data_IF_641399322714
#
_entry.id   IF_641399322714
#
_cell.length_a   1.000
_cell.length_b   1.000
_cell.length_c   1.000
_cell.angle_alpha   90.00
_cell.angle_beta   90.00
_cell.angle_gamma   90.00
#
_symmetry.space_group_name_H-M   'P 1'
#
loop_
_entity.id
_entity.type
_entity.pdbx_description
1 polymer ?
#
# COMPACT_ATOMS: atom_id res chain seq x y z
N UNK A 1 7.80 -9.52 -13.77
CA UNK A 1 8.59 -8.51 -12.60
C UNK A 1 7.31 -8.26 -11.96
N UNK A 2 7.04 -8.57 -10.31
CA UNK A 2 5.68 -8.21 -10.58
C UNK A 2 5.49 -6.70 -9.63
N UNK A 3 4.63 -5.88 -9.86
CA UNK A 3 4.70 -4.62 -9.96
C UNK A 3 3.85 -3.81 -8.76
N UNK A 4 4.81 -3.01 -7.68
CA UNK A 4 4.14 -2.57 -6.78
C UNK A 4 3.81 -1.21 -6.41
N UNK A 5 2.63 -0.95 -6.24
CA UNK A 5 2.62 1.02 -5.91
C UNK A 5 3.08 1.35 -4.83
N UNK A 6 3.30 2.68 -4.15
CA UNK A 6 3.47 2.84 -2.75
C UNK A 6 2.68 4.23 -3.00
N UNK A 7 2.29 4.50 -2.12
CA UNK A 7 1.14 5.61 -1.68
C UNK A 7 1.71 6.48 -0.83
N UNK A 8 2.04 7.39 -0.47
CA UNK A 8 2.37 8.12 0.87
C UNK A 8 2.78 9.49 0.19
N UNK A 9 2.33 10.62 1.32
CA UNK A 9 2.31 11.97 0.60
C UNK A 9 3.85 12.62 1.37
N UNK A 10 4.11 11.73 1.78
CA UNK A 10 5.91 12.14 2.07
C UNK A 10 7.11 11.49 1.63
N UNK A 11 7.87 12.30 0.71
CA UNK A 11 8.84 11.73 -0.62
C UNK A 11 9.82 11.31 -0.17
N UNK A 12 10.47 11.20 1.06
CA UNK A 12 11.50 10.21 2.06
C UNK A 12 10.93 9.31 2.05
N UNK A 13 9.89 8.90 2.46
CA UNK A 13 9.20 7.67 2.84
C UNK A 13 9.07 6.99 1.67
N UNK A 14 8.26 7.28 0.45
CA UNK A 14 8.36 6.96 -0.87
C UNK A 14 10.07 6.43 -0.77
N UNK A 15 10.61 7.27 -0.77
CA UNK A 15 12.39 6.73 -1.18
C UNK A 15 12.56 5.79 -0.04
N UNK A 16 12.54 5.75 0.78
CA UNK A 16 13.07 4.54 1.66
C UNK A 16 12.56 3.36 1.23
N UNK A 17 10.87 3.44 1.40
CA UNK A 17 10.03 2.44 1.56
C UNK A 17 10.51 1.88 -0.64
N UNK A 18 10.93 2.24 -1.23
CA UNK A 18 11.16 1.79 -2.39
C UNK A 18 12.33 0.89 -2.36
N UNK A 19 13.55 1.63 -1.85
CA UNK A 19 14.83 0.90 -1.41
C UNK A 19 14.20 -0.64 -1.00
N UNK A 20 13.48 -0.44 -0.15
CA UNK A 20 12.94 -1.75 0.68
C UNK A 20 12.69 -2.84 -0.23
N UNK A 21 12.02 -2.27 -1.06
CA UNK A 21 10.55 -3.32 -1.69
C UNK A 21 11.41 -3.17 -3.12
N UNK A 22 12.09 -2.43 -3.81
CA UNK A 22 13.01 -2.81 -4.65
C UNK A 22 14.02 -4.12 -4.68
N UNK A 23 14.32 -4.29 -2.92
CA UNK A 23 15.64 -5.11 -3.24
C UNK A 23 14.31 -6.82 -3.56
N UNK A 24 13.06 -6.98 -2.79
CA UNK A 24 12.44 -7.86 -3.71
C UNK A 24 11.99 -8.08 -4.79
N UNK A 25 13.21 -7.72 -5.50
CA UNK A 25 12.60 -7.97 -7.57
C UNK A 25 11.42 -7.31 -7.96
N UNK A 26 10.61 -6.44 -7.35
CA UNK A 26 9.31 -5.22 -7.62
C UNK A 26 9.87 -4.33 -8.17
N UNK A 27 8.90 -4.21 -9.46
CA UNK A 27 9.28 -2.95 -10.08
C UNK A 27 8.21 -2.25 -9.39
N UNK A 28 8.61 -1.03 -8.98
CA UNK A 28 7.85 0.14 -8.44
C UNK A 28 7.51 0.91 -8.82
N UNK A 29 6.44 1.77 -8.65
CA UNK A 29 5.76 3.12 -8.95
C UNK A 29 5.65 3.83 -7.52
N UNK A 30 5.25 5.39 -7.65
CA UNK A 30 5.20 5.73 -6.58
C UNK A 30 4.04 6.84 -6.23
N UNK A 31 2.58 7.05 -5.69
CA UNK A 31 1.85 8.05 -5.68
C UNK A 31 1.89 8.87 -4.43
N UNK A 32 2.10 10.23 -4.83
CA UNK A 32 1.74 11.17 -3.15
C UNK A 32 0.29 11.16 -2.86
N UNK A 33 -0.42 10.77 -3.36
CA UNK A 33 -2.13 10.65 -2.33
C UNK A 33 -2.92 9.61 -3.21
N UNK A 34 -3.86 9.56 -2.38
CA UNK A 34 -5.09 8.47 -3.25
C UNK A 34 -5.79 8.65 -4.63
N UNK A 35 -5.78 9.42 -4.71
CA UNK A 35 -6.50 10.01 -6.53
C UNK A 35 -4.92 9.97 -7.39
N UNK A 36 -4.21 10.75 -6.87
CA UNK A 36 -2.68 9.98 -8.16
C UNK A 36 -2.65 8.35 -7.89
N UNK A 37 -2.68 7.61 -6.74
CA UNK A 37 -2.86 6.34 -6.89
C UNK A 37 -3.99 5.49 -8.08
N UNK A 38 -5.07 6.15 -7.41
CA UNK A 38 -6.49 6.19 -8.30
C UNK A 38 -5.83 5.73 -9.93
N UNK A 39 -5.79 6.78 -10.34
CA UNK A 39 -5.52 7.46 -11.57
C UNK A 39 -4.16 6.19 -12.15
N UNK A 40 -3.45 5.45 -11.63
CA UNK A 40 -2.29 5.31 -11.88
C UNK A 40 -2.66 3.64 -11.81
N UNK A 41 -3.47 3.41 -10.90
CA UNK A 41 -4.29 1.63 -10.86
C UNK A 41 -4.87 1.21 -12.43
N UNK A 42 -5.89 2.58 -12.70
CA UNK A 42 -6.40 2.36 -14.09
C UNK A 42 -5.51 2.38 -14.81
N UNK A 43 -4.53 3.01 -14.97
CA UNK A 43 -3.52 2.98 -15.77
C UNK A 43 -3.03 1.12 -16.28
N UNK A 44 -2.24 1.38 -15.30
CA UNK A 44 -1.72 -0.44 -14.64
C UNK A 44 -1.91 -1.13 -13.64
N UNK A 45 -2.92 -1.47 -13.29
CA UNK A 45 -3.07 -2.25 -12.09
C UNK A 45 -2.23 -3.06 -11.25
N UNK A 46 -1.52 -2.93 -10.22
CA UNK A 46 -0.51 -3.67 -9.77
C UNK A 46 -0.76 -4.64 -8.69
N UNK A 47 0.23 -5.18 -8.46
CA UNK A 47 0.23 -6.43 -8.50
C UNK A 47 0.03 -6.63 -6.41
N UNK A 48 1.02 -4.90 -6.01
CA UNK A 48 0.63 -5.33 -4.13
C UNK A 48 0.90 -3.74 -4.44
N UNK A 49 0.09 -2.76 -3.60
CA UNK A 49 0.15 -1.84 -2.90
C UNK A 49 0.49 -1.09 -1.54
N UNK A 50 1.52 -0.73 -1.27
CA UNK A 50 1.67 -0.46 0.03
C UNK A 50 1.18 1.30 0.34
N UNK A 51 0.58 1.30 1.09
CA UNK A 51 -0.57 2.21 1.24
C UNK A 51 -0.67 3.14 2.97
N UNK A 52 -0.14 4.19 2.83
CA UNK A 52 -0.46 5.11 3.88
C UNK A 52 -1.40 5.39 4.37
N UNK A 53 -1.37 5.28 5.84
CA UNK A 53 -2.90 5.59 6.33
C UNK A 53 -3.52 6.84 6.15
N UNK A 54 -2.53 8.04 6.48
CA UNK A 54 -2.80 9.30 6.52
C UNK A 54 -2.34 10.26 5.83
N UNK A 55 -3.18 10.43 5.06
CA UNK A 55 -2.83 11.50 3.62
C UNK A 55 -3.89 12.71 3.56
N UNK A 56 -2.99 13.55 2.74
CA UNK A 56 -4.14 15.09 2.29
C UNK A 56 -5.21 14.29 1.33
N UNK A 57 -5.91 15.04 0.79
CA UNK A 57 -6.98 14.80 -0.33
C UNK A 57 -7.54 13.51 -0.60
N UNK A 58 -7.33 12.64 -0.28
CA UNK A 58 -7.76 11.56 -0.01
C UNK A 58 -7.22 10.40 1.20
N UNK A 59 -7.89 9.77 2.06
CA UNK A 59 -6.90 8.94 3.38
C UNK A 59 -6.97 8.23 2.54
N UNK A 60 -6.40 6.82 3.34
CA UNK A 60 -5.66 5.48 2.81
C UNK A 60 -6.79 4.97 2.93
N UNK A 61 -8.24 5.10 3.58
CA UNK A 61 -9.20 3.95 3.69
C UNK A 61 -10.37 4.55 2.71
N UNK A 62 -10.35 5.68 2.30
CA UNK A 62 -11.30 6.04 0.83
C UNK A 62 -10.36 5.34 -0.27
N UNK A 63 -9.23 5.53 -0.31
CA UNK A 63 -8.83 4.63 -1.30
C UNK A 63 -8.99 3.57 -1.72
N UNK A 64 -8.72 2.72 -0.45
CA UNK A 64 -8.95 1.45 -0.71
C UNK A 64 -10.64 0.97 -1.13
N UNK A 65 -11.51 1.67 -0.72
CA UNK A 65 -12.73 1.52 -1.00
C UNK A 65 -13.18 1.91 -2.24
N UNK A 66 -12.64 2.73 -2.99
CA UNK A 66 -12.94 3.35 -4.33
C UNK A 66 -11.95 2.23 -5.15
N UNK A 67 -10.97 1.62 -4.68
CA UNK A 67 -9.84 0.81 -5.47
C UNK A 67 -10.95 -0.03 -5.81
N UNK A 68 -11.08 -1.02 -4.82
CA UNK A 68 -11.54 -2.13 -5.02
C UNK A 68 -13.27 -1.88 -5.62
N UNK A 69 -13.66 -1.20 -6.29
CA UNK A 69 -14.78 -0.64 -6.79
C UNK A 69 -14.06 -0.53 -8.27
N UNK A 70 -13.27 -0.33 -9.03
CA UNK A 70 -12.87 -0.02 -10.13
C UNK A 70 -12.45 -1.56 -10.59
N UNK A 71 -12.23 -1.93 -12.06
CA UNK A 71 -12.38 -3.03 -12.54
C UNK A 71 -11.07 -3.63 -12.23
N UNK A 72 -10.72 -4.76 -12.33
CA UNK A 72 -9.79 -5.63 -11.59
C UNK A 72 -9.15 -4.85 -10.22
N UNK A 73 -10.02 -4.27 -9.44
CA UNK A 73 -9.44 -3.82 -8.37
C UNK A 73 -9.95 -4.69 -7.31
N UNK A 74 -10.38 -5.77 -7.10
CA UNK A 74 -9.87 -7.02 -6.22
C UNK A 74 -8.81 -7.54 -6.24
N UNK A 75 -7.86 -7.21 -7.35
CA UNK A 75 -6.19 -8.36 -7.42
C UNK A 75 -5.37 -7.91 -6.91
N UNK A 76 -5.05 -6.67 -6.43
CA UNK A 76 -4.10 -6.18 -5.87
C UNK A 76 -3.90 -6.05 -4.05
N UNK A 77 -2.73 -6.90 -3.73
CA UNK A 77 -2.91 -6.77 -2.52
C UNK A 77 -1.99 -5.67 -1.20
N UNK A 78 -2.85 -5.37 -0.55
CA UNK A 78 -2.58 -4.01 0.04
C UNK A 78 -2.11 -4.30 1.70
N UNK A 79 -1.08 -3.27 1.49
CA UNK A 79 -0.52 -3.24 2.58
C UNK A 79 -1.17 -1.86 4.01
N UNK A 80 -1.54 -1.67 4.59
CA UNK A 80 -1.81 -0.71 5.20
C UNK A 80 -0.56 0.01 6.10
N UNK A 81 -0.03 1.03 5.63
CA UNK A 81 1.60 1.34 6.54
C UNK A 81 0.67 2.36 7.58
N UNK A 82 1.12 2.65 8.75
CA UNK A 82 0.10 3.28 9.81
C UNK A 82 1.41 3.62 10.94
N UNK A 83 1.25 4.41 11.49
CA UNK A 83 2.07 4.98 13.32
C UNK A 83 0.80 4.51 13.66
N UNK A 84 -0.13 4.23 13.30
CA UNK A 84 -1.15 4.25 14.63
C UNK A 84 -0.90 2.66 15.12
N UNK A 85 -1.33 2.33 16.96
CA UNK A 85 -1.01 1.16 16.86
C UNK A 85 -2.67 1.01 17.59
N UNK A 86 -3.51 1.62 17.07
CA UNK A 86 -5.04 1.58 17.36
C UNK A 86 -5.52 0.18 16.63
N UNK A 87 -6.07 -0.76 17.52
CA UNK A 87 -6.77 -1.87 17.03
C UNK A 87 -7.88 -1.28 16.62
N UNK A 88 -8.49 -0.17 16.58
CA UNK A 88 -9.78 0.04 15.89
C UNK A 88 -9.09 0.55 14.45
N UNK A 89 -8.02 1.20 14.03
CA UNK A 89 -8.07 1.47 12.70
C UNK A 89 -7.54 0.46 12.11
N UNK A 90 -6.85 -0.76 12.51
CA UNK A 90 -6.03 -1.46 11.65
C UNK A 90 -7.50 -2.67 11.51
N UNK A 91 -8.37 -2.78 12.11
CA UNK A 91 -9.56 -3.22 11.82
C UNK A 91 -10.49 -2.83 10.42
N UNK A 92 -10.65 -1.42 10.85
CA UNK A 92 -11.07 -0.25 9.54
C UNK A 92 -10.68 -0.84 8.22
N UNK A 93 -9.48 -0.47 8.58
CA UNK A 93 -8.43 -0.76 7.53
C UNK A 93 -8.84 -2.74 6.39
N UNK A 94 -8.99 -3.41 7.56
CA UNK A 94 -8.91 -4.67 7.01
C UNK A 94 -10.39 -5.08 6.73
N UNK A 95 -11.58 -4.40 7.19
CA UNK A 95 -13.20 -4.26 6.39
C UNK A 95 -13.03 -3.68 5.25
N UNK A 96 -11.89 -2.76 5.13
CA UNK A 96 -12.49 -1.46 3.80
C UNK A 96 -11.90 -2.62 2.69
N UNK A 97 -10.81 -3.58 2.52
CA UNK A 97 -10.97 -4.06 2.06
C UNK A 97 -9.03 -4.26 1.76
N UNK A 98 -8.44 -4.10 2.62
CA UNK A 98 -6.49 -4.01 3.00
C UNK A 98 -6.53 -5.78 3.28
N UNK A 99 -5.29 -6.17 3.03
CA UNK A 99 -5.06 -7.68 3.11
C UNK A 99 -4.07 -7.83 4.43
N UNK A 100 -3.24 -6.41 4.73
CA UNK A 100 -2.40 -6.40 5.46
C UNK A 100 -1.80 -5.06 6.45
N UNK A 101 -1.08 -5.08 7.40
CA UNK A 101 -0.41 -3.98 7.52
C UNK A 101 0.44 -4.18 8.11
N UNK A 102 1.35 -2.87 8.38
CA UNK A 102 2.59 -2.79 9.13
C UNK A 102 2.85 -1.42 9.37
N UNK A 103 3.99 -1.33 10.40
CA UNK A 103 4.07 -0.30 11.60
C UNK A 103 4.65 0.53 11.08
N UNK A 104 4.81 1.70 10.48
CA UNK A 104 6.10 2.56 10.18
C UNK A 104 7.05 3.52 11.60
N UNK A 105 8.52 3.17 11.27
CA UNK A 105 8.94 2.50 10.27
C UNK A 105 9.32 1.29 10.13
N UNK A 106 8.99 0.78 9.32
CA UNK A 106 9.34 -0.72 9.19
C UNK A 106 10.86 -0.97 8.08
N UNK A 107 11.08 -2.10 8.70
CA UNK A 107 12.61 -2.36 7.92
C UNK A 107 12.37 -3.37 7.25
N UNK A 108 13.45 -3.85 6.40
CA UNK A 108 12.98 -5.30 5.38
C UNK A 108 12.95 -6.47 6.11
N UNK A 109 12.94 -6.75 6.82
CA UNK A 109 13.00 -8.20 7.08
C UNK A 109 11.28 -8.06 7.86
N UNK A 110 10.95 -6.91 8.26
CA UNK A 110 9.63 -6.76 8.96
C UNK A 110 8.19 -6.83 8.07
N UNK A 111 8.93 -6.17 6.70
CA UNK A 111 7.89 -5.97 5.74
C UNK A 111 7.91 -7.70 4.52
N UNK A 112 9.36 -8.17 4.55
CA UNK A 112 9.12 -9.13 3.92
C UNK A 112 8.17 -10.60 5.01
N UNK A 113 8.67 -10.63 6.54
CA UNK A 113 7.58 -11.20 6.94
C UNK A 113 5.60 -10.55 6.19
N UNK A 114 5.48 -10.14 6.46
CA UNK A 114 3.85 -9.19 6.30
C UNK A 114 3.96 -9.95 4.30
N UNK A 115 4.92 -9.33 3.62
CA UNK A 115 4.05 -9.88 2.02
C UNK A 115 5.06 -11.31 2.23
N UNK A 116 5.45 -11.76 3.20
CA UNK A 116 5.19 -13.57 2.99
C UNK A 116 3.56 -14.14 3.60
N UNK A 117 3.11 -13.59 4.37
CA UNK A 117 1.81 -13.73 4.82
C UNK A 117 0.74 -13.61 4.18
N UNK A 118 0.68 -12.84 3.10
CA UNK A 118 -0.26 -12.18 2.02
C UNK A 118 0.00 -13.21 0.52
N UNK A 119 0.94 -14.03 0.35
CA UNK A 119 1.76 -15.35 -0.31
C UNK A 119 2.10 -14.36 -1.84
N UNK A 120 2.85 -12.71 -1.55
CA UNK A 120 3.37 -11.72 -2.67
C UNK A 120 4.54 -12.13 -2.65
N UNK A 121 5.23 -12.68 -1.80
CA UNK A 121 6.91 -13.02 -1.56
C UNK A 121 7.70 -14.12 -0.90
#
# INVERSE_FOLDING_TARGET
MKKCLIVDDSRVIRKVSRHIVESFEFEVTEAENGQDALAKCEEAMPDLILLDWNMPVMRGIEFIVALRRQDGGSQPKVVFCTTENDVAHIREAIEAGADEYVMKPFDHDTLQMKLQLIGVA
#
